data_IF_140448278727
#
_entry.id   IF_140448278727
#
_cell.length_a   1.000
_cell.length_b   1.000
_cell.length_c   1.000
_cell.angle_alpha   90.00
_cell.angle_beta   90.00
_cell.angle_gamma   90.00
#
_symmetry.space_group_name_H-M   'P 1'
#
loop_
_entity.id
_entity.type
_entity.pdbx_description
1 polymer ?
#
# COMPACT_ATOMS: atom_id res chain seq x y z
N UNK A 1 -0.47 -8.25 -8.37
CA UNK A 1 -1.03 -8.34 -7.10
C UNK A 1 -1.60 -6.41 -7.14
N UNK A 2 -3.08 -6.10 -6.44
CA UNK A 2 -2.67 -4.94 -6.76
C UNK A 2 -1.85 -3.63 -5.89
N UNK A 3 -2.34 -4.37 -4.82
CA UNK A 3 -1.28 -3.42 -3.79
C UNK A 3 0.32 -3.22 -4.27
N UNK A 4 0.24 -4.43 -4.32
CA UNK A 4 2.45 -4.60 -4.86
C UNK A 4 2.95 -3.87 -5.87
N UNK A 5 1.98 -3.67 -7.00
CA UNK A 5 2.05 -3.19 -8.15
C UNK A 5 2.09 -1.45 -7.69
N UNK A 6 0.65 -1.02 -6.98
CA UNK A 6 0.96 0.00 -6.58
C UNK A 6 1.71 0.39 -6.12
N UNK A 7 2.46 0.01 -4.63
CA UNK A 7 3.55 0.90 -4.24
C UNK A 7 4.84 0.45 -4.64
N UNK A 8 4.64 -0.16 -6.00
CA UNK A 8 6.26 0.01 -6.64
C UNK A 8 6.05 0.88 -7.44
N UNK A 9 5.04 1.69 -8.36
CA UNK A 9 4.87 2.75 -8.76
C UNK A 9 5.53 4.41 -7.77
N UNK A 10 6.66 5.15 -8.41
CA UNK A 10 7.37 5.94 -7.81
C UNK A 10 6.45 7.32 -7.35
N UNK A 11 5.71 7.57 -6.16
CA UNK A 11 4.92 8.39 -5.81
C UNK A 11 6.09 9.30 -5.15
N UNK A 12 6.72 10.42 -5.17
CA UNK A 12 7.37 11.29 -5.09
C UNK A 12 6.65 11.87 -3.61
N UNK A 13 5.43 12.01 -3.60
CA UNK A 13 4.53 12.35 -2.08
C UNK A 13 4.03 12.00 -1.24
N UNK A 14 5.10 10.85 -1.63
CA UNK A 14 4.87 9.59 -0.23
C UNK A 14 5.94 9.90 0.48
N UNK A 15 5.56 10.32 1.82
CA UNK A 15 5.82 10.51 3.22
C UNK A 15 7.04 9.23 3.63
N UNK A 16 6.44 8.03 3.40
CA UNK A 16 7.17 7.15 3.96
C UNK A 16 6.72 5.43 2.47
N UNK A 17 8.05 4.94 2.54
CA UNK A 17 8.05 3.92 1.33
C UNK A 17 8.13 2.52 2.87
N UNK A 18 6.91 1.68 2.22
CA UNK A 18 7.42 0.53 2.99
C UNK A 18 7.03 -0.70 2.11
N UNK A 19 7.12 -2.17 2.72
CA UNK A 19 7.16 -3.12 2.02
C UNK A 19 6.01 -3.85 2.96
N UNK A 20 5.30 -4.70 2.20
CA UNK A 20 3.79 -5.51 3.13
C UNK A 20 4.69 -7.06 3.22
N UNK A 21 3.82 -7.83 4.42
CA UNK A 21 4.14 -9.04 4.36
C UNK A 21 2.57 -9.74 4.30
N UNK A 22 1.90 -9.31 5.01
CA UNK A 22 0.66 -9.80 5.13
C UNK A 22 -0.49 -8.28 4.99
N UNK A 23 -1.86 -8.74 4.21
CA UNK A 23 -2.85 -8.09 4.31
C UNK A 23 -4.03 -8.47 5.03
N UNK A 24 -4.27 -7.72 6.20
CA UNK A 24 -5.05 -8.73 7.11
C UNK A 24 -6.70 -7.89 6.95
N UNK A 25 -7.01 -7.30 6.36
CA UNK A 25 -7.98 -6.30 5.76
C UNK A 25 -8.31 -5.43 5.05
N UNK A 26 -9.33 -5.64 4.23
CA UNK A 26 -9.27 -4.46 3.17
C UNK A 26 -11.21 -3.83 2.98
N UNK A 27 -10.87 -2.96 3.31
CA UNK A 27 -11.98 -2.18 3.07
C UNK A 27 -12.31 -1.23 1.75
N UNK A 28 -13.28 -1.19 1.16
CA UNK A 28 -13.57 -1.04 -0.29
C UNK A 28 -14.90 -0.18 -0.20
N UNK A 29 -14.26 0.93 -0.67
CA UNK A 29 -15.76 2.34 -1.17
C UNK A 29 -15.58 2.17 -2.46
N UNK A 30 -16.90 1.98 -3.12
CA UNK A 30 -16.68 3.49 -4.91
C UNK A 30 -17.63 4.23 -4.63
N UNK A 31 -16.64 4.77 -5.16
CA UNK A 31 -17.03 6.78 -5.76
C UNK A 31 -17.36 6.89 -7.04
N UNK A 32 -16.29 7.84 -7.80
CA UNK A 32 -16.13 8.16 -9.10
C UNK A 32 -14.58 7.47 -9.16
N UNK A 33 -15.08 5.88 -8.79
CA UNK A 33 -13.73 5.20 -8.76
C UNK A 33 -13.56 4.26 -7.74
N UNK A 34 -13.04 3.47 -6.99
CA UNK A 34 -12.34 2.75 -6.22
C UNK A 34 -11.77 3.16 -5.45
N UNK A 35 -11.79 3.77 -3.65
CA UNK A 35 -11.10 4.25 -2.78
C UNK A 35 -10.82 2.85 -1.81
N UNK A 36 -9.55 2.32 -1.62
CA UNK A 36 -8.87 1.40 -1.02
C UNK A 36 -8.98 1.51 0.18
N UNK A 37 -8.63 0.94 1.43
CA UNK A 37 -7.99 0.99 2.26
C UNK A 37 -7.55 -0.47 2.87
N UNK A 38 -6.35 -0.83 2.82
CA UNK A 38 -5.36 -1.75 2.70
C UNK A 38 -4.86 -2.03 4.33
N UNK A 39 -5.35 -2.63 5.58
CA UNK A 39 -4.70 -3.08 6.31
C UNK A 39 -3.69 -3.64 6.44
N UNK A 40 -2.16 -3.68 6.95
CA UNK A 40 -1.70 -4.54 6.25
C UNK A 40 0.03 -4.38 7.34
N UNK A 41 0.41 -5.54 7.43
CA UNK A 41 1.48 -6.22 8.25
C UNK A 41 2.38 -5.79 7.38
N UNK A 42 4.12 -5.30 8.09
CA UNK A 42 4.93 -4.82 7.08
C UNK A 42 6.04 -4.06 7.81
N UNK A 43 7.13 -3.63 7.40
CA UNK A 43 8.32 -2.80 7.55
C UNK A 43 8.26 -1.17 6.44
N UNK A 44 8.85 -0.56 6.70
CA UNK A 44 9.32 0.46 5.91
C UNK A 44 10.74 0.08 5.60
N UNK A 45 10.55 0.73 4.41
CA UNK A 45 11.48 0.44 3.05
C UNK A 45 11.93 0.93 1.93
N UNK A 46 13.25 0.74 1.47
CA UNK A 46 13.30 1.90 0.24
C UNK A 46 12.79 0.73 -1.06
N UNK A 47 12.72 0.02 -0.63
CA UNK A 47 11.52 -1.74 -1.61
C UNK A 47 10.41 -1.38 -1.69
N UNK A 48 9.10 -0.37 -1.75
CA UNK A 48 8.34 -0.72 -1.68
C UNK A 48 7.22 -1.73 -2.45
N UNK A 49 6.61 -2.58 -2.08
CA UNK A 49 5.70 -3.10 -2.50
C UNK A 49 5.55 -4.41 -1.30
N UNK A 50 5.94 -5.71 -1.80
CA UNK A 50 5.60 -7.35 -1.17
C UNK A 50 7.19 -7.57 -0.62
N UNK A 51 7.57 -7.74 0.97
CA UNK A 51 9.09 -7.60 1.60
C UNK A 51 9.44 -8.78 0.88
N UNK A 52 10.64 -8.85 0.67
CA UNK A 52 11.43 -9.75 0.61
C UNK A 52 11.59 -11.13 1.53
N UNK A 53 11.12 -12.14 1.77
CA UNK A 53 11.62 -13.06 2.44
C UNK A 53 12.93 -12.86 3.72
N UNK A 54 12.76 -12.72 4.65
CA UNK A 54 13.60 -12.42 5.83
C UNK A 54 13.99 -11.06 5.87
N UNK A 55 13.61 -10.14 5.31
CA UNK A 55 14.05 -8.53 4.76
C UNK A 55 13.33 -7.73 6.19
N UNK A 56 11.80 -8.22 6.38
CA UNK A 56 11.34 -7.42 7.25
C UNK A 56 11.11 -8.33 8.85
N UNK A 57 12.23 -7.71 9.40
CA UNK A 57 11.98 -8.32 10.84
C UNK A 57 11.66 -7.99 12.31
N UNK A 58 11.04 -6.74 11.96
CA UNK A 58 10.13 -5.81 13.20
C UNK A 58 8.75 -5.54 12.45
N UNK A 59 8.00 -6.58 12.17
CA UNK A 59 6.66 -6.06 11.50
C UNK A 59 5.89 -5.07 12.62
N UNK A 60 5.12 -3.76 11.66
CA UNK A 60 4.47 -2.81 12.01
C UNK A 60 2.93 -2.66 11.39
N UNK A 61 2.28 -1.90 11.46
CA UNK A 61 1.03 -2.18 11.10
C UNK A 61 0.60 -0.95 10.37
N UNK A 62 0.00 -1.14 8.79
CA UNK A 62 -0.20 0.03 8.19
C UNK A 62 -1.08 0.37 8.02
N UNK A 63 -1.78 1.23 7.53
CA UNK A 63 -3.09 1.66 6.52
C UNK A 63 -2.60 2.28 5.31
N UNK A 64 -3.18 1.53 4.22
CA UNK A 64 -2.54 2.12 2.82
C UNK A 64 -3.97 2.52 2.25
N UNK A 65 -3.99 3.34 1.54
CA UNK A 65 -5.07 4.01 1.20
C UNK A 65 -4.46 4.01 -0.58
N UNK A 66 -5.18 3.78 -1.82
CA UNK A 66 -5.19 3.51 -2.82
C UNK A 66 -6.58 4.20 -3.52
N UNK A 67 -6.15 4.86 -4.48
CA UNK A 67 -7.68 5.53 -5.36
C UNK A 67 -7.17 5.04 -7.00
N UNK A 68 -8.14 4.25 -7.41
CA UNK A 68 -8.04 3.56 -8.76
C UNK A 68 -9.28 3.87 -9.85
N UNK A 69 -9.31 3.80 -10.64
CA UNK A 69 -10.06 4.35 -11.79
C UNK A 69 -9.68 3.35 -12.84
N UNK A 70 -10.28 2.06 -12.71
CA UNK A 70 -9.73 0.88 -14.03
C UNK A 70 -10.35 1.26 -15.63
N UNK A 71 -11.25 2.14 -16.11
CA UNK A 71 -11.73 2.62 -17.15
C UNK A 71 -10.48 3.87 -17.26
N UNK A 72 -9.49 4.02 -16.71
CA UNK A 72 -8.88 5.19 -17.21
C UNK A 72 -7.55 4.97 -16.57
N UNK A 73 -6.89 4.16 -16.22
CA UNK A 73 -5.51 3.29 -15.79
C UNK A 73 -5.13 3.78 -15.23
N UNK A 74 -5.82 4.44 -14.09
CA UNK A 74 -5.16 5.23 -13.01
C UNK A 74 -5.06 4.19 -11.63
N UNK A 75 -3.90 4.17 -11.26
CA UNK A 75 -4.16 3.53 -9.57
C UNK A 75 -2.60 4.46 -9.09
N UNK A 76 -3.26 4.85 -7.85
CA UNK A 76 -2.88 6.45 -7.23
C UNK A 76 -2.28 5.52 -5.47
N UNK A 77 -1.44 5.55 -5.17
CA UNK A 77 -1.04 5.77 -3.59
C UNK A 77 -1.24 6.95 -2.89
N UNK A 78 -2.79 6.95 -2.32
CA UNK A 78 -2.71 8.36 -1.70
C UNK A 78 -1.97 8.21 0.06
N UNK A 79 -1.93 6.97 0.52
CA UNK A 79 -1.13 7.35 1.86
C UNK A 79 -0.42 6.11 1.82
N UNK A 80 0.13 5.57 2.63
CA UNK A 80 0.60 4.75 3.58
C UNK A 80 1.53 5.09 4.69
N UNK A 81 0.70 4.74 5.79
CA UNK A 81 0.78 5.34 7.45
C UNK A 81 1.45 4.13 8.16
N UNK A 82 2.18 4.25 9.29
CA UNK A 82 2.05 3.70 10.17
C UNK A 82 1.03 4.24 11.31
N UNK A 83 0.41 2.75 11.58
CA UNK A 83 -0.56 3.36 12.56
C UNK A 83 -0.41 1.96 13.98
N UNK A 84 0.87 2.11 14.26
CA UNK A 84 0.55 1.47 15.87
C UNK A 84 0.61 1.83 16.86
#
# INVERSE_FOLDING_TARGET
NLLAEALQKKNPSLKSQMCFTEVTTIEQQIVNGIHFRYHVRGCESATPGRCNSGTCTAEKKFDVELFVQPWADIVQVMSAVNVQ
#
